data_IF_617941576658
#
_entry.id   IF_617941576658
#
_cell.length_a   1.000
_cell.length_b   1.000
_cell.length_c   1.000
_cell.angle_alpha   90.00
_cell.angle_beta   90.00
_cell.angle_gamma   90.00
#
_symmetry.space_group_name_H-M   'P 1'
#
loop_
_entity.id
_entity.type
_entity.pdbx_description
1 polymer ?
#
# COMPACT_ATOMS: atom_id res chain seq x y z
N UNK A 1 37.02 21.51 8.80
CA UNK A 1 36.84 20.01 9.44
C UNK A 1 34.97 20.54 10.18
N UNK A 2 34.42 19.48 10.62
CA UNK A 2 33.22 19.26 11.01
C UNK A 2 33.24 19.41 12.42
N UNK A 3 33.06 20.17 13.86
CA UNK A 3 33.31 19.85 14.54
C UNK A 3 33.05 18.25 15.50
N UNK A 4 33.77 17.69 16.18
CA UNK A 4 33.60 16.10 17.22
C UNK A 4 32.41 16.24 16.98
N UNK A 5 31.54 15.03 16.69
CA UNK A 5 30.51 14.89 17.31
C UNK A 5 30.60 14.19 18.94
N UNK A 6 30.28 15.03 19.84
CA UNK A 6 30.02 14.41 21.21
C UNK A 6 29.19 13.42 21.47
N UNK A 7 29.45 12.38 21.26
CA UNK A 7 28.16 11.03 21.58
C UNK A 7 29.04 10.73 23.24
N UNK A 8 28.13 11.31 24.09
CA UNK A 8 28.43 10.79 24.89
C UNK A 8 27.22 10.31 25.07
N UNK A 9 27.32 9.05 25.41
CA UNK A 9 26.53 8.13 25.97
C UNK A 9 25.73 7.73 27.26
N UNK A 10 25.49 9.11 27.58
CA UNK A 10 24.76 8.75 28.91
C UNK A 10 23.72 8.24 28.19
N UNK A 11 23.52 6.41 28.62
CA UNK A 11 22.11 5.99 28.34
C UNK A 11 21.53 6.84 29.58
N UNK A 12 20.46 7.69 29.10
CA UNK A 12 19.53 7.95 30.05
C UNK A 12 18.66 7.15 30.36
N UNK A 13 18.56 5.96 31.71
CA UNK A 13 17.98 4.93 31.93
C UNK A 13 16.67 5.83 32.43
N UNK A 14 15.64 5.38 31.45
CA UNK A 14 13.99 5.74 31.95
C UNK A 14 13.88 5.74 33.76
N UNK A 15 13.01 6.39 34.27
CA UNK A 15 12.98 6.62 35.41
C UNK A 15 11.35 5.58 35.29
N UNK A 16 11.18 5.09 36.52
CA UNK A 16 10.47 4.01 36.66
C UNK A 16 9.15 4.59 36.29
N UNK A 17 8.91 5.98 36.42
CA UNK A 17 7.34 6.69 36.02
C UNK A 17 7.53 6.84 35.00
N UNK A 18 8.82 7.16 34.47
CA UNK A 18 8.85 7.61 32.27
C UNK A 18 8.75 6.03 31.74
N UNK A 19 8.95 4.35 32.34
CA UNK A 19 8.74 3.73 31.76
C UNK A 19 6.95 3.25 31.70
N UNK A 20 6.77 3.09 33.00
CA UNK A 20 5.23 3.21 33.29
C UNK A 20 4.53 3.95 32.38
N UNK A 21 4.49 5.07 31.86
CA UNK A 21 4.21 6.13 31.16
C UNK A 21 4.51 5.75 29.54
N UNK A 22 5.50 5.27 29.51
CA UNK A 22 5.89 5.01 28.41
C UNK A 22 4.73 3.64 27.88
N UNK A 23 5.16 2.55 28.84
CA UNK A 23 4.30 0.95 28.46
C UNK A 23 2.77 1.67 28.44
N UNK A 24 1.86 2.28 28.91
CA UNK A 24 0.47 2.87 29.17
C UNK A 24 0.33 3.45 27.80
N UNK A 25 1.12 3.99 27.10
CA UNK A 25 1.21 4.73 25.62
C UNK A 25 1.10 3.83 24.74
N UNK A 26 1.88 2.77 24.94
CA UNK A 26 2.13 1.70 24.14
C UNK A 26 1.12 0.84 23.90
N UNK A 27 0.54 0.40 25.08
CA UNK A 27 -1.08 -0.25 25.51
C UNK A 27 -2.12 0.71 24.43
N UNK A 28 -2.17 1.51 24.97
CA UNK A 28 -3.29 2.63 24.73
C UNK A 28 -3.45 2.60 22.76
N UNK A 29 -2.03 2.55 22.39
CA UNK A 29 -2.44 2.19 20.81
C UNK A 29 -3.29 0.99 20.33
N UNK A 30 -2.44 -0.34 21.36
CA UNK A 30 -3.26 -1.63 21.02
C UNK A 30 -4.54 -1.07 21.06
N UNK A 31 -5.63 -0.41 21.67
CA UNK A 31 -6.64 -0.56 22.36
C UNK A 31 -7.37 1.24 21.16
N UNK A 32 -6.79 1.46 20.66
CA UNK A 32 -7.61 2.89 19.65
C UNK A 32 -7.69 2.31 18.19
N UNK A 33 -9.47 2.36 17.86
CA UNK A 33 -9.81 1.86 16.60
C UNK A 33 -9.68 2.14 15.49
N UNK A 34 -9.10 3.50 15.63
CA UNK A 34 -8.53 4.20 14.51
C UNK A 34 -7.24 4.03 13.79
N UNK A 35 -6.45 2.80 14.82
CA UNK A 35 -5.27 2.50 14.23
C UNK A 35 -5.74 1.10 13.57
N UNK A 36 -6.23 0.43 13.99
CA UNK A 36 -6.90 -0.82 13.90
C UNK A 36 -7.71 -0.47 12.12
N UNK A 37 -8.23 0.40 12.45
CA UNK A 37 -9.43 0.84 11.02
C UNK A 37 -8.22 1.18 9.61
N UNK A 38 -7.05 2.07 10.25
CA UNK A 38 -6.15 2.44 9.56
C UNK A 38 -5.30 0.77 8.75
N UNK A 39 -4.43 0.43 10.31
CA UNK A 39 -4.15 -1.02 9.64
C UNK A 39 -4.96 -2.01 8.10
N UNK A 40 -6.31 -1.92 8.67
CA UNK A 40 -7.20 -2.23 7.75
C UNK A 40 -7.16 -1.90 6.49
N UNK A 41 -7.05 -0.84 6.24
CA UNK A 41 -6.87 0.62 4.57
C UNK A 41 -5.04 0.05 4.56
N UNK A 42 -4.26 -0.22 5.32
CA UNK A 42 -3.21 -0.43 4.69
C UNK A 42 -3.34 -1.61 3.94
N UNK A 43 -3.23 -2.50 4.85
CA UNK A 43 -3.29 -3.98 4.42
C UNK A 43 -4.31 -4.32 3.12
N UNK A 44 -5.39 -3.54 3.23
CA UNK A 44 -5.85 -3.82 1.71
C UNK A 44 -5.24 -3.02 0.48
N UNK A 45 -4.48 -1.83 0.81
CA UNK A 45 -3.53 -1.19 -0.18
C UNK A 45 -2.59 -1.87 -0.54
N UNK A 46 -1.92 -3.32 0.55
CA UNK A 46 -0.87 -4.35 0.15
C UNK A 46 -1.16 -4.85 -0.79
N UNK A 47 -2.58 -5.44 -0.28
CA UNK A 47 -3.32 -6.82 -1.36
C UNK A 47 -3.10 -6.31 -2.86
N UNK A 48 -3.41 -5.03 -3.15
CA UNK A 48 -3.67 -4.73 -4.37
C UNK A 48 -2.24 -4.29 -4.96
N UNK A 49 -1.46 -3.55 -4.46
CA UNK A 49 0.33 -3.65 -4.42
C UNK A 49 0.71 -4.64 -4.90
N UNK A 50 0.96 -5.61 -3.81
CA UNK A 50 1.33 -7.27 -3.91
C UNK A 50 0.62 -7.85 -5.39
N UNK A 51 -0.61 -7.94 -5.57
CA UNK A 51 -1.29 -7.87 -6.57
C UNK A 51 -0.66 -7.90 -8.10
N UNK A 52 -0.38 -6.59 -8.07
CA UNK A 52 0.45 -6.39 -9.30
C UNK A 52 1.99 -6.49 -9.05
N UNK A 53 2.90 -6.51 -7.99
CA UNK A 53 4.23 -6.79 -8.17
C UNK A 53 3.95 -8.54 -8.48
N UNK A 54 3.35 -9.31 -7.45
CA UNK A 54 3.68 -10.64 -7.91
C UNK A 54 3.20 -11.48 -9.40
N UNK A 55 2.00 -10.81 -9.14
CA UNK A 55 1.05 -11.50 -10.70
C UNK A 55 0.91 -10.59 -11.72
N UNK A 56 0.87 -9.30 -12.09
CA UNK A 56 1.33 -8.22 -13.12
C UNK A 56 1.84 -8.94 -14.53
N UNK A 57 3.09 -9.71 -14.19
CA UNK A 57 3.75 -9.98 -15.45
C UNK A 57 2.87 -11.46 -15.77
N UNK A 58 2.86 -12.23 -14.94
CA UNK A 58 1.49 -13.49 -15.44
C UNK A 58 0.38 -13.57 -16.17
N UNK A 59 -0.41 -11.96 -15.72
CA UNK A 59 -1.48 -11.31 -15.81
C UNK A 59 -1.43 -10.71 -17.20
N UNK A 60 0.21 -9.99 -17.23
CA UNK A 60 -0.03 -9.81 -18.91
C UNK A 60 0.75 -10.71 -19.55
N UNK A 61 1.33 -11.69 -19.80
CA UNK A 61 1.03 -12.68 -20.47
C UNK A 61 -0.17 -13.97 -20.49
N UNK A 62 -0.85 -14.04 -19.74
CA UNK A 62 -1.81 -15.17 -19.80
C UNK A 62 -2.91 -14.68 -20.28
N UNK A 63 -3.41 -13.65 -19.46
CA UNK A 63 -4.61 -12.81 -20.28
C UNK A 63 -4.26 -12.16 -21.23
N UNK A 64 -3.67 -10.99 -21.40
CA UNK A 64 -3.52 -10.13 -22.93
C UNK A 64 -2.71 -10.39 -23.92
N UNK A 65 -1.51 -11.40 -23.71
CA UNK A 65 -1.06 -12.10 -24.41
C UNK A 65 0.57 -11.35 -24.94
N UNK A 66 1.03 -10.46 -23.91
CA UNK A 66 2.22 -9.85 -23.95
C UNK A 66 3.45 -10.80 -23.96
N UNK A 67 4.42 -10.84 -24.54
CA UNK A 67 5.66 -11.47 -24.31
C UNK A 67 6.07 -10.95 -22.94
N UNK A 68 7.33 -11.56 -22.29
CA UNK A 68 7.22 -11.64 -21.07
C UNK A 68 8.60 -10.44 -20.53
N UNK A 69 9.08 -10.14 -21.87
CA UNK A 69 9.87 -8.98 -22.23
C UNK A 69 9.11 -7.95 -21.87
N UNK A 70 7.85 -7.27 -22.60
CA UNK A 70 7.19 -6.47 -22.86
C UNK A 70 6.63 -6.10 -21.10
N UNK A 71 5.89 -7.27 -20.65
CA UNK A 71 5.15 -7.36 -19.73
C UNK A 71 5.84 -7.12 -18.28
N UNK A 72 7.50 -7.46 -18.33
CA UNK A 72 8.23 -7.13 -17.50
C UNK A 72 8.59 -5.48 -17.43
N UNK A 73 8.78 -4.44 -18.92
CA UNK A 73 8.74 -3.42 -19.10
C UNK A 73 7.34 -2.59 -18.27
N UNK A 74 6.56 -3.20 -18.93
CA UNK A 74 5.09 -2.14 -17.82
C UNK A 74 4.79 -2.12 -16.43
N UNK A 75 5.28 -3.71 -16.25
CA UNK A 75 5.22 -3.55 -14.50
C UNK A 75 6.31 -2.84 -13.98
N UNK A 76 7.60 -3.19 -14.32
CA UNK A 76 9.10 -1.90 -14.27
C UNK A 76 8.89 -0.85 -13.85
N UNK A 77 7.98 -0.05 -14.97
CA UNK A 77 7.08 1.35 -14.89
C UNK A 77 6.61 1.70 -13.41
N UNK A 78 6.01 0.58 -13.22
CA UNK A 78 5.30 0.82 -11.71
C UNK A 78 5.93 1.35 -10.66
N UNK A 79 7.05 0.11 -10.55
CA UNK A 79 8.33 0.42 -9.48
C UNK A 79 9.01 1.71 -9.57
N UNK A 80 9.26 1.72 -10.47
CA UNK A 80 10.02 3.32 -10.81
C UNK A 80 9.16 4.75 -10.33
N UNK A 81 7.63 4.93 -10.77
CA UNK A 81 6.77 5.51 -10.32
C UNK A 81 7.09 5.55 -9.07
N UNK A 82 6.27 4.42 -8.49
CA UNK A 82 6.28 4.07 -7.28
C UNK A 82 7.53 5.08 -6.33
N UNK A 83 8.63 5.02 -6.32
CA UNK A 83 10.08 5.82 -5.73
C UNK A 83 9.77 7.11 -6.24
N UNK A 84 9.56 7.70 -7.18
CA UNK A 84 8.94 9.03 -7.35
C UNK A 84 7.83 9.38 -6.60
N UNK A 85 6.35 8.34 -6.43
CA UNK A 85 5.74 9.35 -5.83
C UNK A 85 5.81 9.08 -3.72
N UNK A 86 6.65 8.00 -4.00
CA UNK A 86 6.89 8.34 -2.50
C UNK A 86 7.88 9.59 -1.62
N UNK A 87 8.71 9.72 -2.76
CA UNK A 87 9.59 11.01 -2.55
C UNK A 87 8.98 12.31 -2.77
N UNK A 88 8.31 11.97 -3.02
CA UNK A 88 7.00 13.74 -3.21
C UNK A 88 6.37 13.84 -2.51
N UNK A 89 5.88 12.43 -2.09
CA UNK A 89 4.79 12.41 -0.87
C UNK A 89 4.45 13.65 0.00
N UNK A 90 5.56 13.87 0.79
CA UNK A 90 5.57 15.05 1.60
C UNK A 90 5.76 16.18 0.96
N UNK A 91 6.13 16.71 -0.13
CA UNK A 91 6.04 17.88 -0.76
C UNK A 91 4.52 18.21 -0.88
N UNK A 92 4.29 17.22 -1.64
CA UNK A 92 2.51 16.62 -2.21
C UNK A 92 1.47 17.45 -0.91
N UNK A 93 1.67 16.48 0.29
CA UNK A 93 1.02 16.86 1.31
C UNK A 93 1.29 18.35 2.01
N UNK A 94 2.48 19.38 1.92
CA UNK A 94 2.62 20.25 2.59
C UNK A 94 2.55 21.90 2.11
N UNK A 95 2.75 21.56 0.56
CA UNK A 95 2.52 22.26 -0.27
C UNK A 95 1.22 22.50 -0.69
N UNK A 96 0.65 21.07 -0.94
CA UNK A 96 -0.19 21.45 -2.12
C UNK A 96 -1.80 21.50 -1.51
N UNK A 97 -1.35 20.28 0.32
CA UNK A 97 -2.60 20.44 1.35
C UNK A 97 -2.54 20.83 2.35
N UNK A 98 -1.58 21.92 3.08
CA UNK A 98 -1.49 22.42 3.96
C UNK A 98 -1.08 21.46 4.80
N UNK A 99 -0.07 20.08 4.97
CA UNK A 99 -0.07 18.91 6.17
C UNK A 99 -1.56 18.19 6.22
N UNK A 100 -2.28 18.30 5.36
CA UNK A 100 -3.48 17.50 5.33
C UNK A 100 -3.21 16.23 4.64
N UNK A 101 -2.73 15.05 5.39
CA UNK A 101 -2.91 13.98 4.22
C UNK A 101 -3.65 12.88 4.19
N UNK A 102 -5.08 13.12 4.55
CA UNK A 102 -6.30 12.38 4.32
C UNK A 102 -6.63 12.98 2.57
N UNK A 103 -6.37 14.50 2.37
CA UNK A 103 -6.97 14.34 1.01
C UNK A 103 -6.55 13.58 0.20
N UNK A 104 -4.55 13.83 -0.22
CA UNK A 104 -3.93 13.13 -0.94
C UNK A 104 -4.22 11.86 -0.89
N UNK A 105 -4.20 11.01 0.32
CA UNK A 105 -4.57 10.05 0.48
C UNK A 105 -5.76 9.39 -0.04
N UNK A 106 -6.87 9.90 -0.44
CA UNK A 106 -8.04 9.82 -0.93
C UNK A 106 -7.93 10.48 -2.71
N UNK A 107 -7.05 11.22 -3.19
CA UNK A 107 -6.64 11.39 -4.88
C UNK A 107 -6.46 10.25 -4.74
N UNK A 108 -5.09 10.03 -4.88
CA UNK A 108 -4.27 8.66 -4.94
C UNK A 108 -4.92 7.44 -4.81
N UNK A 109 -5.66 7.61 -3.80
CA UNK A 109 -6.66 6.05 -3.40
C UNK A 109 -7.40 5.81 -4.47
N UNK A 110 -8.41 7.26 -4.96
CA UNK A 110 -8.96 6.85 -6.17
C UNK A 110 -8.19 6.58 -7.59
N UNK A 111 -7.34 7.13 -7.76
CA UNK A 111 -6.17 7.14 -8.89
C UNK A 111 -5.44 6.05 -8.91
N UNK A 112 -5.50 4.99 -8.05
CA UNK A 112 -5.32 3.43 -7.54
C UNK A 112 -6.39 2.89 -7.88
N UNK A 113 -7.58 3.30 -7.75
CA UNK A 113 -8.49 1.89 -8.01
C UNK A 113 -8.34 2.33 -9.64
N UNK A 114 -8.62 3.47 -10.20
CA UNK A 114 -8.84 3.96 -11.91
C UNK A 114 -7.47 3.25 -12.74
N UNK A 115 -6.69 3.32 -11.90
CA UNK A 115 -5.51 2.38 -12.49
C UNK A 115 -5.60 1.25 -12.71
N UNK A 116 -6.23 0.11 -11.71
CA UNK A 116 -6.54 -0.89 -11.59
C UNK A 116 -7.51 -1.03 -12.93
N UNK A 117 -8.28 -0.21 -12.64
CA UNK A 117 -9.58 -0.91 -13.72
C UNK A 117 -9.27 -0.13 -15.03
N UNK A 118 -8.40 0.53 -15.20
CA UNK A 118 -8.05 0.75 -16.92
C UNK A 118 -7.09 -0.68 -17.19
N UNK A 119 -6.04 -0.95 -16.27
CA UNK A 119 -5.05 -2.39 -16.27
C UNK A 119 -5.84 -3.81 -16.57
N UNK A 120 -6.90 -3.70 -15.92
CA UNK A 120 -7.60 -4.94 -15.41
C UNK A 120 -8.66 -5.48 -16.01
N UNK A 121 -9.31 -3.98 -16.68
CA UNK A 121 -10.65 -4.91 -17.42
C UNK A 121 -10.72 -4.38 -19.05
N UNK A 122 -9.26 -3.55 -19.45
CA UNK A 122 -9.66 -3.24 -20.54
C UNK A 122 -8.60 -4.55 -21.30
N UNK A 123 -9.44 -5.35 -22.08
CA UNK A 123 -9.18 -6.89 -22.83
C UNK A 123 -7.81 -6.40 -23.98
N UNK A 124 -6.87 -7.04 -24.35
CA UNK A 124 -6.13 -7.25 -25.71
C UNK A 124 -5.10 -6.27 -24.77
N UNK A 125 -4.15 -5.93 -25.97
CA UNK A 125 -2.88 -5.61 -26.19
C UNK A 125 -2.41 -3.99 -26.09
N UNK A 126 -2.73 -2.99 -25.51
CA UNK A 126 -2.70 -1.87 -25.41
C UNK A 126 -1.40 -1.44 -24.36
N UNK A 127 -0.49 -1.24 -25.51
CA UNK A 127 1.12 -1.17 -24.56
C UNK A 127 0.86 0.12 -23.81
N UNK A 128 0.19 1.33 -24.81
CA UNK A 128 0.60 2.31 -24.08
C UNK A 128 -0.13 2.86 -22.84
N UNK A 129 -1.56 2.28 -22.97
CA UNK A 129 -2.81 2.60 -22.03
C UNK A 129 -2.29 1.40 -20.87
N UNK A 130 -1.76 0.21 -20.89
CA UNK A 130 -1.10 -0.47 -19.51
C UNK A 130 0.21 0.49 -19.03
N UNK A 131 0.80 1.00 -19.87
CA UNK A 131 1.78 1.87 -19.36
C UNK A 131 1.41 3.15 -18.57
N UNK A 132 0.29 3.57 -19.38
CA UNK A 132 -0.31 4.66 -18.31
C UNK A 132 -0.65 4.55 -17.17
N UNK A 133 -1.49 3.31 -17.72
CA UNK A 133 -2.08 2.55 -16.13
C UNK A 133 -0.71 2.36 -14.82
N UNK A 134 0.24 1.63 -15.43
CA UNK A 134 1.28 1.71 -14.53
C UNK A 134 2.08 2.74 -14.05
N UNK A 135 1.58 3.71 -14.38
CA UNK A 135 2.35 4.97 -14.50
C UNK A 135 1.63 5.63 -12.85
N UNK A 136 -0.01 5.80 -12.91
CA UNK A 136 -0.66 5.67 -12.52
C UNK A 136 -0.99 4.95 -11.16
N UNK A 137 -0.97 3.85 -11.45
CA UNK A 137 -0.49 2.66 -10.07
C UNK A 137 0.91 3.71 -9.16
N UNK A 138 1.46 3.07 -9.94
CA UNK A 138 3.29 3.72 -9.10
C UNK A 138 3.39 4.85 -8.73
N UNK A 139 2.89 5.74 -8.89
CA UNK A 139 2.60 6.97 -8.22
C UNK A 139 1.69 7.01 -7.50
N UNK A 140 0.41 6.29 -7.42
CA UNK A 140 -0.68 5.89 -6.55
C UNK A 140 -0.21 5.23 -5.17
N UNK A 141 0.00 4.28 -5.37
CA UNK A 141 0.94 3.28 -4.60
C UNK A 141 1.95 4.21 -3.68
N UNK A 142 2.92 4.51 -4.24
CA UNK A 142 4.24 5.32 -3.70
C UNK A 142 3.90 6.04 -2.88
N UNK A 143 2.92 7.50 -2.91
CA UNK A 143 2.09 8.12 -1.98
C UNK A 143 1.81 7.14 -0.90
N UNK A 144 0.64 6.10 -1.18
CA UNK A 144 -0.20 5.27 -0.09
C UNK A 144 0.78 4.90 0.73
N UNK A 145 1.94 4.50 0.51
CA UNK A 145 2.52 3.75 1.66
C UNK A 145 2.94 4.63 2.58
N UNK A 146 3.56 5.95 1.89
CA UNK A 146 3.85 6.76 2.78
C UNK A 146 2.56 7.28 3.70
N UNK A 147 1.69 7.35 3.24
CA UNK A 147 0.31 7.96 4.20
C UNK A 147 -0.10 7.28 5.01
N UNK A 148 -0.60 5.67 4.70
CA UNK A 148 -1.75 4.89 5.36
C UNK A 148 -0.25 3.90 5.87
N UNK A 149 1.11 3.78 5.07
CA UNK A 149 1.80 2.49 5.60
C UNK A 149 2.49 3.46 6.96
N UNK A 150 2.51 4.60 6.99
CA UNK A 150 2.81 5.46 7.88
C UNK A 150 2.78 6.61 8.59
N UNK A 151 3.14 7.58 8.08
CA UNK A 151 2.37 8.63 8.15
C UNK A 151 1.35 9.23 9.07
N UNK A 152 -0.07 8.62 8.46
CA UNK A 152 -1.30 8.97 9.40
C UNK A 152 -0.73 7.71 10.74
N UNK A 153 -0.53 6.74 11.13
CA UNK A 153 -0.44 6.32 11.90
C UNK A 153 0.34 7.43 13.26
N UNK A 154 1.31 8.14 12.37
CA UNK A 154 2.31 8.85 13.65
C UNK A 154 1.58 9.97 14.23
N UNK A 155 0.49 10.49 13.14
CA UNK A 155 -0.17 11.67 13.51
C UNK A 155 -1.54 10.98 14.22
N UNK A 156 -2.01 9.69 14.09
CA UNK A 156 -2.86 9.32 15.20
C UNK A 156 -2.65 9.26 16.38
N UNK A 157 -1.35 8.87 15.91
CA UNK A 157 -0.90 8.05 17.78
C UNK A 157 -0.10 8.97 18.38
N UNK A 158 -0.45 8.95 20.14
CA UNK A 158 0.20 9.86 21.16
C UNK A 158 2.15 9.40 20.59
N UNK A 159 2.84 10.64 20.35
CA UNK A 159 4.30 10.81 20.06
C UNK A 159 4.91 9.92 20.50
N UNK A 160 5.42 9.35 21.81
CA UNK A 160 5.29 8.16 22.76
C UNK A 160 5.55 6.60 21.93
N UNK A 161 4.59 6.60 21.34
CA UNK A 161 3.69 5.79 20.95
C UNK A 161 3.62 5.18 19.55
N UNK A 162 4.36 6.43 18.74
CA UNK A 162 4.31 6.11 17.27
C UNK A 162 5.10 4.94 16.84
N UNK A 163 5.99 4.23 17.30
CA UNK A 163 6.40 3.08 16.78
C UNK A 163 5.10 1.71 16.63
N UNK A 164 4.52 2.08 18.24
CA UNK A 164 3.33 0.58 18.31
C UNK A 164 2.84 1.03 17.39
N UNK A 165 2.25 2.06 16.98
CA UNK A 165 1.12 2.31 15.95
C UNK A 165 1.78 1.87 14.67
N UNK A 166 3.22 2.31 14.35
CA UNK A 166 3.21 1.81 12.84
C UNK A 166 3.98 0.15 12.94
N UNK A 167 4.35 -0.45 13.81
CA UNK A 167 4.18 -1.87 14.33
C UNK A 167 2.42 -2.52 14.04
N UNK A 168 1.91 -1.78 14.03
CA UNK A 168 0.49 -2.39 14.15
C UNK A 168 0.00 -2.20 12.54
N UNK A 169 0.29 -1.26 12.01
CA UNK A 169 -0.20 -1.37 11.09
C UNK A 169 0.95 -2.00 9.36
N UNK A 170 2.12 -2.05 9.90
CA UNK A 170 3.19 -2.30 9.66
C UNK A 170 2.82 -3.88 9.37
N UNK A 171 2.61 -4.72 10.69
CA UNK A 171 2.04 -6.47 10.74
C UNK A 171 0.88 -6.71 9.45
N UNK A 172 -0.09 -5.64 10.06
CA UNK A 172 -1.35 -5.59 9.16
C UNK A 172 -1.36 -6.09 8.08
N UNK A 173 -0.17 -4.82 7.15
CA UNK A 173 0.11 -4.37 5.59
C UNK A 173 0.38 -6.06 5.14
N UNK A 174 1.58 -6.70 5.72
CA UNK A 174 2.36 -7.73 5.07
C UNK A 174 1.02 -9.16 5.15
N UNK A 175 0.40 -8.74 6.37
CA UNK A 175 -0.09 -10.19 6.72
C UNK A 175 -1.29 -10.09 5.21
N UNK A 176 -1.71 -8.85 5.23
CA UNK A 176 -2.05 -8.92 3.60
C UNK A 176 -1.62 -8.84 2.24
N UNK A 177 -0.71 -8.42 2.47
CA UNK A 177 0.25 -9.34 1.54
C UNK A 177 0.57 -10.85 1.18
N UNK A 178 1.03 -11.23 2.30
CA UNK A 178 0.78 -12.86 2.52
C UNK A 178 -0.30 -13.75 1.97
N UNK A 179 -1.60 -12.73 2.20
CA UNK A 179 -3.01 -13.72 1.80
C UNK A 179 -3.54 -13.29 0.72
N UNK A 180 -2.65 -12.22 0.42
CA UNK A 180 -3.04 -11.85 -1.72
C UNK A 180 -2.44 -12.91 -2.46
N UNK A 181 -0.78 -13.43 -1.79
CA UNK A 181 -0.57 -13.88 -2.88
C UNK A 181 -1.20 -15.42 -2.70
N UNK A 182 -1.40 -15.92 -1.52
CA UNK A 182 -2.44 -17.20 -1.72
C UNK A 182 -3.15 -17.48 -2.17
N UNK A 183 -4.69 -16.14 -1.88
CA UNK A 183 -5.51 -16.17 -2.41
C UNK A 183 -5.37 -16.08 -3.64
N UNK A 184 -4.62 -15.14 -4.50
CA UNK A 184 -4.23 -15.26 -5.70
C UNK A 184 -4.16 -16.38 -6.76
N UNK A 185 -3.12 -17.23 -6.13
CA UNK A 185 -2.42 -18.40 -6.67
C UNK A 185 -4.06 -19.30 -5.87
N UNK A 186 -4.61 -19.70 -5.40
CA UNK A 186 -6.07 -20.45 -5.17
C UNK A 186 -6.92 -19.85 -5.86
N UNK A 187 -7.65 -18.62 -6.26
CA UNK A 187 -8.54 -18.36 -7.77
C UNK A 187 -7.75 -18.72 -9.03
N UNK A 188 -6.47 -17.96 -9.38
CA UNK A 188 -6.01 -18.68 -10.80
C UNK A 188 -5.96 -20.23 -10.94
N UNK A 189 -5.84 -20.58 -9.86
CA UNK A 189 -5.32 -22.42 -10.26
C UNK A 189 -7.09 -22.65 -10.31
N UNK A 190 -7.72 -22.58 -9.64
CA UNK A 190 -9.23 -22.97 -9.21
C UNK A 190 -10.24 -22.67 -10.48
N UNK A 191 -9.59 -21.65 -11.28
CA UNK A 191 -10.64 -20.87 -12.47
C UNK A 191 -9.82 -21.64 -13.60
N UNK A 192 -8.59 -22.32 -13.70
CA UNK A 192 -7.92 -22.84 -15.41
C UNK A 192 -8.46 -23.97 -15.63
N UNK A 193 -8.51 -23.94 -16.85
CA UNK A 193 -9.38 -25.12 -17.80
C UNK A 193 -8.58 -25.06 -18.75
N UNK A 194 -8.70 -26.54 -19.32
CA UNK A 194 -7.68 -26.60 -20.64
C UNK A 194 -8.02 -27.40 -21.65
N UNK A 195 -8.15 -26.21 -22.75
CA UNK A 195 -8.58 -26.18 -24.11
C UNK A 195 -7.18 -26.32 -25.05
N UNK A 196 -7.34 -27.47 -25.73
CA UNK A 196 -6.73 -27.87 -26.76
C UNK A 196 -5.45 -28.67 -26.60
N UNK A 197 -5.26 -28.86 -25.34
CA UNK A 197 -3.90 -29.33 -23.97
C UNK A 197 -3.33 -28.24 -23.96
N UNK A 198 -4.19 -26.85 -23.97
CA UNK A 198 -3.64 -25.62 -23.64
C UNK A 198 -3.79 -24.87 -22.15
N UNK A 199 -3.08 -24.10 -21.16
CA UNK A 199 -3.83 -23.91 -20.12
C UNK A 199 -4.49 -22.32 -20.36
N UNK A 200 -5.83 -22.36 -20.24
CA UNK A 200 -6.35 -21.17 -20.20
C UNK A 200 -7.08 -20.62 -18.75
N UNK A 201 -6.46 -19.44 -18.35
CA UNK A 201 -6.76 -18.99 -17.25
C UNK A 201 -7.98 -18.24 -17.14
N UNK A 202 -8.77 -18.09 -16.03
CA UNK A 202 -9.90 -17.38 -15.94
C UNK A 202 -9.73 -16.60 -15.22
N UNK A 203 -9.51 -15.29 -15.01
CA UNK A 203 -8.98 -13.86 -14.29
C UNK A 203 -10.43 -13.13 -13.85
N UNK A 204 -11.29 -13.40 -13.95
CA UNK A 204 -12.84 -12.26 -13.61
C UNK A 204 -12.58 -12.16 -12.15
N UNK A 205 -12.16 -13.11 -11.77
CA UNK A 205 -12.64 -13.16 -9.87
C UNK A 205 -11.25 -12.55 -9.23
N UNK A 206 -10.38 -13.13 -10.12
CA UNK A 206 -9.16 -12.43 -9.21
C UNK A 206 -8.93 -10.80 -9.63
N UNK A 207 -9.58 -10.40 -10.82
CA UNK A 207 -9.79 -9.10 -11.23
C UNK A 207 -10.25 -8.10 -9.90
N UNK A 208 -11.51 -8.73 -9.85
CA UNK A 208 -12.57 -8.38 -8.68
C UNK A 208 -12.06 -8.02 -7.51
N UNK A 209 -11.19 -9.35 -7.14
CA UNK A 209 -10.62 -9.42 -5.87
C UNK A 209 -9.22 -8.27 -5.80
N UNK A 210 -8.39 -7.75 -6.36
CA UNK A 210 -7.64 -6.81 -6.39
C UNK A 210 -8.20 -5.32 -6.76
N UNK A 211 -9.17 -5.15 -7.37
CA UNK A 211 -10.08 -3.80 -7.46
C UNK A 211 -10.77 -4.22 -6.07
N UNK A 212 -11.51 -4.82 -6.05
CA UNK A 212 -12.26 -4.62 -4.79
C UNK A 212 -11.15 -4.46 -3.31
N UNK A 213 -10.09 -5.05 -2.97
CA UNK A 213 -8.87 -4.19 -2.39
C UNK A 213 -8.54 -2.86 -2.10
N UNK A 214 -8.89 -2.88 -3.39
CA UNK A 214 -8.03 -0.70 -3.21
C UNK A 214 -9.42 -0.49 -3.36
N UNK A 215 -10.59 -0.61 -3.35
CA UNK A 215 -11.57 -0.02 -3.10
C UNK A 215 -12.02 0.22 -1.58
N UNK A 216 -12.13 -1.26 -1.05
CA UNK A 216 -11.52 -1.24 0.39
C UNK A 216 -10.79 -0.53 1.23
N UNK A 217 -9.29 -0.74 0.64
CA UNK A 217 -8.54 0.53 1.28
C UNK A 217 -8.79 1.81 1.55
N UNK A 218 -9.72 2.38 0.38
CA UNK A 218 -10.12 3.78 0.23
C UNK A 218 -11.49 4.20 1.27
N UNK A 219 -12.14 2.99 1.10
CA UNK A 219 -13.26 3.20 2.61
C UNK A 219 -13.32 3.17 3.51
N UNK A 220 -11.87 1.89 4.30
CA UNK A 220 -11.55 2.48 5.49
C UNK A 220 -10.51 3.22 5.97
N UNK A 221 -9.99 4.63 4.45
CA UNK A 221 -9.16 5.83 4.73
C UNK A 221 -9.88 6.79 5.43
N UNK A 222 -11.18 6.57 4.29
CA UNK A 222 -12.30 7.76 4.90
C UNK A 222 -12.65 7.40 5.92
N UNK A 223 -12.77 6.15 6.75
CA UNK A 223 -13.37 5.92 7.72
C UNK A 223 -12.76 6.84 9.03
N UNK A 224 -11.23 7.04 8.83
CA UNK A 224 -10.12 7.76 10.01
C UNK A 224 -10.20 9.21 9.07
N UNK A 225 -10.67 9.61 8.52
CA UNK A 225 -11.02 11.06 7.90
C UNK A 225 -10.52 11.99 9.37
N UNK A 226 -11.85 11.73 10.39
CA UNK A 226 -11.31 13.07 11.40
C UNK A 226 -10.33 12.62 12.63
N UNK A 227 -10.00 11.47 12.30
CA UNK A 227 -9.38 10.70 13.31
C UNK A 227 -7.89 11.20 13.77
N UNK A 228 -8.04 12.19 14.83
CA UNK A 228 -7.00 12.96 15.13
C UNK A 228 -6.70 12.81 16.86
N UNK A 229 -5.45 12.47 16.79
CA UNK A 229 -4.46 12.92 18.87
C UNK A 229 -5.76 14.04 19.07
N UNK A 230 -6.71 13.79 20.28
CA UNK A 230 -7.07 14.46 21.13
C UNK A 230 -6.47 14.94 22.31
#
# INVERSE_FOLDING_TARGET
GFPPVNVSKEKKTMSASETADFNKAQRQVLTMPAIWILALSSAFMYISRYAVNSWGVFYLEAQKGYSTLDASFIISISSVCGIIGTMFSGVISDKLFGGRRNVPALIFGLTNVLALCLFLLVPGVHFWLDAVAMILFGLGIGVLICFLGGLMAVDIAPRNASGAALGVVGIASYIGAGLQDVMSGVLIEGHKTIRNGVEVYDFTYINWFWIGSAILSVFFALWVWNAKQK
#
